data_IF_064416719918
#
_entry.id   IF_064416719918
#
_cell.length_a   1.000
_cell.length_b   1.000
_cell.length_c   1.000
_cell.angle_alpha   90.00
_cell.angle_beta   90.00
_cell.angle_gamma   90.00
#
_symmetry.space_group_name_H-M   'P 1'
#
loop_
_entity.id
_entity.type
_entity.pdbx_description
1 polymer ?
#
# COMPACT_ATOMS: atom_id res chain seq x y z
N UNK A 1 -57.38 -16.31 -4.87
CA UNK A 1 -56.63 -17.34 -4.92
C UNK A 1 -55.15 -17.06 -5.20
N UNK A 2 -54.18 -17.04 -4.36
CA UNK A 2 -52.71 -16.49 -4.54
C UNK A 2 -51.87 -17.69 -5.51
N UNK A 3 -51.48 -17.38 -6.92
CA UNK A 3 -50.57 -17.97 -7.86
C UNK A 3 -48.92 -18.02 -7.07
N UNK A 4 -49.05 -19.53 -6.92
CA UNK A 4 -47.52 -19.38 -6.34
C UNK A 4 -46.68 -19.46 -7.85
N UNK A 5 -46.01 -18.80 -7.85
CA UNK A 5 -44.93 -18.73 -8.93
C UNK A 5 -43.47 -19.11 -7.60
N UNK A 6 -43.41 -20.57 -8.32
CA UNK A 6 -42.05 -20.93 -7.64
C UNK A 6 -41.03 -20.81 -8.61
N UNK A 7 -40.02 -20.74 -8.16
CA UNK A 7 -38.95 -21.22 -9.29
C UNK A 7 -38.52 -22.62 -9.71
N UNK A 8 -38.01 -22.99 -10.78
CA UNK A 8 -37.56 -23.99 -11.08
C UNK A 8 -36.17 -24.35 -10.14
N UNK A 9 -35.74 -25.55 -9.60
CA UNK A 9 -34.34 -26.25 -9.20
C UNK A 9 -33.72 -26.27 -10.68
N UNK A 10 -33.70 -26.55 -11.84
CA UNK A 10 -33.28 -26.16 -12.96
C UNK A 10 -32.74 -25.15 -13.40
N UNK A 11 -33.38 -23.72 -13.26
CA UNK A 11 -33.79 -22.44 -13.40
C UNK A 11 -32.17 -22.03 -12.34
N UNK A 12 -32.20 -22.09 -10.66
CA UNK A 12 -31.56 -21.80 -10.07
C UNK A 12 -30.10 -22.60 -10.40
N UNK A 13 -30.07 -23.81 -10.87
CA UNK A 13 -28.82 -24.52 -11.41
C UNK A 13 -28.26 -23.66 -12.43
N UNK A 14 -28.63 -23.61 -13.47
CA UNK A 14 -28.01 -22.64 -14.60
C UNK A 14 -27.71 -21.40 -13.73
N UNK A 15 -28.36 -20.70 -13.22
CA UNK A 15 -28.14 -19.17 -12.97
C UNK A 15 -26.62 -19.65 -11.65
N UNK A 16 -26.51 -20.46 -11.05
CA UNK A 16 -25.62 -20.98 -10.24
C UNK A 16 -24.80 -21.22 -10.87
N UNK A 17 -24.50 -21.74 -12.29
CA UNK A 17 -23.30 -22.33 -13.07
C UNK A 17 -22.71 -21.12 -13.76
N UNK A 18 -23.35 -19.56 -14.07
CA UNK A 18 -23.18 -18.52 -14.85
C UNK A 18 -22.74 -17.84 -14.09
N UNK A 19 -23.19 -17.72 -13.05
CA UNK A 19 -21.80 -17.04 -11.81
C UNK A 19 -20.84 -17.80 -11.31
N UNK A 20 -20.72 -18.94 -11.47
CA UNK A 20 -19.56 -19.61 -10.92
C UNK A 20 -18.90 -19.46 -12.51
N UNK A 21 -18.84 -19.15 -13.37
CA UNK A 21 -17.88 -18.91 -14.60
C UNK A 21 -17.14 -17.33 -14.04
N UNK A 22 -18.86 -16.82 -14.03
CA UNK A 22 -17.96 -15.43 -14.01
C UNK A 22 -16.85 -14.18 -13.05
N UNK A 23 -17.25 -15.66 -11.78
CA UNK A 23 -16.32 -15.04 -10.32
C UNK A 23 -15.38 -15.95 -10.92
N UNK A 24 -14.76 -17.10 -11.29
CA UNK A 24 -13.60 -17.44 -11.75
C UNK A 24 -12.67 -16.40 -12.27
N UNK A 25 -13.44 -14.91 -13.08
CA UNK A 25 -12.77 -14.51 -13.93
C UNK A 25 -12.45 -13.12 -12.82
N UNK A 26 -13.84 -12.77 -12.47
CA UNK A 26 -14.19 -11.25 -11.52
C UNK A 26 -13.43 -11.39 -10.18
N UNK A 27 -12.97 -12.86 -9.60
CA UNK A 27 -12.20 -12.31 -8.05
C UNK A 27 -10.66 -12.28 -8.07
N UNK A 28 -10.12 -12.54 -9.26
CA UNK A 28 -8.54 -12.25 -9.08
C UNK A 28 -8.45 -10.75 -9.69
N UNK A 29 -9.47 -10.13 -11.04
CA UNK A 29 -8.82 -9.24 -11.17
C UNK A 29 -9.36 -8.02 -10.51
N UNK A 30 -10.48 -8.39 -9.15
CA UNK A 30 -11.01 -7.87 -8.40
C UNK A 30 -9.82 -7.70 -6.83
N UNK A 31 -9.32 -8.60 -6.62
CA UNK A 31 -7.97 -8.87 -5.78
C UNK A 31 -6.62 -7.90 -6.24
N UNK A 32 -6.37 -8.11 -7.53
CA UNK A 32 -5.55 -6.72 -8.23
C UNK A 32 -5.43 -5.61 -8.31
N UNK A 33 -7.12 -4.98 -8.77
CA UNK A 33 -7.53 -3.86 -8.46
C UNK A 33 -7.39 -3.50 -6.97
N UNK A 34 -7.57 -4.03 -6.07
CA UNK A 34 -7.65 -4.04 -4.66
C UNK A 34 -6.13 -3.66 -3.95
N UNK A 35 -5.05 -4.32 -4.63
CA UNK A 35 -3.38 -4.63 -4.35
C UNK A 35 -2.94 -3.01 -5.28
N UNK A 36 -3.89 -2.96 -6.39
CA UNK A 36 -3.01 -1.06 -6.66
C UNK A 36 -3.53 0.04 -6.25
N UNK A 37 -5.32 -0.34 -5.55
CA UNK A 37 -5.62 0.96 -4.57
C UNK A 37 -5.03 0.98 -3.48
N UNK A 38 -4.36 -0.66 -3.06
CA UNK A 38 -3.37 -0.02 -1.51
C UNK A 38 -1.72 0.71 -2.05
N UNK A 39 -1.41 -0.32 -3.13
CA UNK A 39 -0.34 0.32 -3.64
C UNK A 39 -0.04 1.96 -3.57
N UNK A 40 -1.41 2.85 -4.39
CA UNK A 40 -1.46 3.83 -4.24
C UNK A 40 -1.48 4.70 -3.25
N UNK A 41 -1.96 4.44 -2.04
CA UNK A 41 -1.85 4.65 -0.93
C UNK A 41 -0.39 4.93 -0.05
N UNK A 42 0.46 4.41 -0.62
CA UNK A 42 1.75 3.88 -0.13
C UNK A 42 2.69 4.98 -1.08
N UNK A 43 2.07 5.14 -2.24
CA UNK A 43 2.76 6.23 -3.15
C UNK A 43 2.60 7.43 -2.90
N UNK A 44 1.25 7.68 -2.71
CA UNK A 44 0.63 9.26 -1.94
C UNK A 44 1.33 9.45 -0.46
N UNK A 45 1.47 8.71 0.42
CA UNK A 45 2.13 9.27 1.36
C UNK A 45 3.77 9.11 1.07
N UNK A 46 4.34 8.47 0.20
CA UNK A 46 5.82 8.98 -0.14
C UNK A 46 6.19 9.77 -0.36
N UNK A 47 5.08 9.89 -1.25
CA UNK A 47 5.33 11.66 -2.25
C UNK A 47 4.98 12.78 -0.96
N UNK A 48 4.19 12.37 0.53
CA UNK A 48 4.02 13.54 1.53
C UNK A 48 5.33 13.59 2.03
N UNK A 49 5.85 12.93 2.30
CA UNK A 49 6.87 12.80 2.80
C UNK A 49 7.96 13.34 2.19
N UNK A 50 8.12 13.44 0.98
CA UNK A 50 8.92 13.48 0.14
C UNK A 50 8.90 15.43 -0.14
N UNK A 51 7.60 15.82 -0.03
CA UNK A 51 6.97 17.01 0.19
C UNK A 51 7.75 17.73 1.64
N UNK A 52 7.58 17.14 2.18
CA UNK A 52 7.57 17.78 3.82
C UNK A 52 9.00 17.76 4.35
N UNK A 53 10.13 16.95 3.44
CA UNK A 53 11.21 16.73 3.69
C UNK A 53 12.13 17.88 2.99
N UNK A 54 11.49 18.03 1.90
CA UNK A 54 12.05 19.30 0.92
C UNK A 54 11.29 20.97 1.73
N UNK A 55 9.98 20.68 2.16
CA UNK A 55 9.85 21.83 2.59
C UNK A 55 10.98 22.37 4.05
N UNK A 56 11.38 21.25 4.59
CA UNK A 56 12.10 20.90 5.87
C UNK A 56 13.78 21.87 5.74
N UNK A 57 14.00 21.37 4.41
CA UNK A 57 15.34 21.12 3.61
C UNK A 57 15.54 23.14 3.25
N UNK A 58 14.26 23.18 2.99
CA UNK A 58 14.20 24.53 2.13
C UNK A 58 14.67 25.45 3.74
N UNK A 59 14.00 25.39 4.86
CA UNK A 59 14.24 26.20 5.91
C UNK A 59 15.65 25.96 7.26
N UNK A 60 15.70 24.60 6.85
CA UNK A 60 16.97 24.26 7.34
C UNK A 60 18.32 24.04 6.74
N UNK A 61 18.17 23.77 5.52
CA UNK A 61 19.41 23.75 4.61
C UNK A 61 19.67 21.46 4.85
N UNK A 62 19.25 20.98 5.38
CA UNK A 62 19.30 19.59 5.82
C UNK A 62 18.23 18.77 5.71
N UNK A 63 17.96 17.37 5.71
CA UNK A 63 17.17 16.27 5.74
C UNK A 63 17.19 15.92 7.12
N UNK A 64 16.06 15.21 7.40
CA UNK A 64 15.76 14.76 9.14
C UNK A 64 15.31 13.82 9.17
N UNK A 65 15.66 13.00 9.97
CA UNK A 65 14.81 11.56 10.39
C UNK A 65 13.87 10.99 11.00
N UNK A 66 13.20 12.62 11.27
CA UNK A 66 12.03 12.36 12.18
C UNK A 66 10.75 13.14 11.39
N UNK A 67 10.40 11.98 11.49
CA UNK A 67 8.62 12.33 11.40
C UNK A 67 8.03 13.53 11.84
N UNK A 68 8.09 13.41 13.13
CA UNK A 68 7.42 14.85 13.90
C UNK A 68 7.87 16.03 13.30
N UNK A 69 9.29 16.28 13.40
CA UNK A 69 10.46 17.51 13.05
C UNK A 69 9.76 17.96 11.60
N UNK A 70 9.01 16.84 10.30
CA UNK A 70 8.15 17.45 9.32
C UNK A 70 7.05 17.21 9.18
N UNK A 71 6.63 17.26 10.21
CA UNK A 71 5.03 17.13 10.88
C UNK A 71 4.53 16.07 9.89
N UNK A 72 4.90 14.54 9.36
CA UNK A 72 4.43 13.47 8.90
C UNK A 72 3.62 12.80 9.99
N UNK A 73 2.30 12.17 10.02
CA UNK A 73 1.95 10.94 10.20
C UNK A 73 0.97 10.62 9.55
N UNK A 74 1.35 8.94 9.39
CA UNK A 74 0.39 8.35 8.64
C UNK A 74 -1.20 8.53 9.34
N UNK A 75 -2.05 9.03 9.56
CA UNK A 75 -3.47 9.58 9.44
C UNK A 75 -4.50 8.50 8.98
N UNK A 76 -5.27 7.58 9.39
CA UNK A 76 -6.02 6.16 9.18
C UNK A 76 -6.56 5.04 9.94
N UNK A 77 -7.32 4.47 10.40
CA UNK A 77 -7.75 2.96 11.22
C UNK A 77 -7.11 1.75 10.33
N UNK A 78 -6.49 1.90 8.99
CA UNK A 78 -5.78 0.76 8.16
C UNK A 78 -4.28 1.02 7.86
N UNK A 79 -3.64 0.84 8.54
CA UNK A 79 -2.27 1.14 8.26
C UNK A 79 -2.10 0.05 7.84
N UNK A 80 -2.04 0.40 6.51
CA UNK A 80 -1.96 -0.82 5.45
C UNK A 80 0.30 -1.10 4.94
N UNK A 81 0.26 0.11 5.09
CA UNK A 81 1.96 -0.11 5.72
C UNK A 81 2.48 0.86 6.56
N UNK A 82 4.08 0.53 6.51
CA UNK A 82 4.99 1.01 7.57
C UNK A 82 6.19 2.14 6.80
N UNK A 83 6.05 3.37 7.30
CA UNK A 83 6.94 3.81 6.63
C UNK A 83 8.25 4.31 7.93
N UNK A 84 9.38 3.94 6.95
CA UNK A 84 10.88 4.60 7.75
C UNK A 84 10.83 5.24 6.91
N UNK A 85 12.08 6.32 7.95
CA UNK A 85 12.86 7.29 7.77
C UNK A 85 13.96 7.66 8.61
N UNK A 86 15.21 7.01 8.15
CA UNK A 86 16.26 7.04 9.08
C UNK A 86 15.79 6.31 10.72
N UNK A 87 16.14 6.76 11.78
CA UNK A 87 15.65 6.40 12.84
C UNK A 87 13.94 6.22 13.25
N UNK A 88 13.24 6.91 12.53
CA UNK A 88 11.73 7.10 12.72
C UNK A 88 10.96 6.36 11.98
N UNK A 89 9.61 5.92 12.40
CA UNK A 89 9.28 5.45 11.82
C UNK A 89 7.86 5.63 12.22
N UNK A 90 6.64 5.43 11.03
CA UNK A 90 4.96 6.00 11.49
C UNK A 90 4.12 4.47 10.43
N UNK A 91 3.49 4.13 11.70
CA UNK A 91 1.96 3.50 10.91
C UNK A 91 2.65 2.25 11.93
N UNK A 92 1.79 0.73 11.43
CA UNK A 92 2.47 -1.02 12.62
C UNK A 92 3.02 -1.49 10.74
N UNK A 93 4.02 -2.18 11.31
CA UNK A 93 4.62 -3.04 10.72
C UNK A 93 3.81 -4.00 10.42
N UNK A 94 3.55 -4.71 9.24
CA UNK A 94 2.62 -5.63 9.00
C UNK A 94 2.71 -6.98 9.41
N UNK A 95 2.44 -7.90 9.84
CA UNK A 95 2.99 -9.58 10.58
C UNK A 95 3.60 -10.00 9.40
N UNK A 96 4.46 -10.52 9.52
CA UNK A 96 5.79 -11.21 8.54
C UNK A 96 6.48 -10.33 7.94
N UNK A 97 6.53 -9.20 7.56
CA UNK A 97 7.40 -8.31 6.88
C UNK A 97 8.47 -7.83 8.37
N UNK A 98 9.66 -7.57 8.16
CA UNK A 98 10.51 -6.58 8.45
C UNK A 98 11.08 -5.35 7.91
N UNK A 99 11.33 -4.58 8.83
CA UNK A 99 11.85 -2.87 8.77
C UNK A 99 12.64 -3.14 7.30
N UNK A 100 12.92 -2.08 6.49
CA UNK A 100 13.63 -2.16 5.18
C UNK A 100 14.90 -1.87 5.96
N UNK A 101 16.16 -1.67 5.29
CA UNK A 101 17.63 -1.33 5.79
C UNK A 101 17.83 -0.32 4.23
N UNK A 102 16.86 0.55 3.65
CA UNK A 102 17.00 0.74 2.39
C UNK A 102 16.50 2.27 2.95
N UNK A 103 16.13 2.52 3.92
CA UNK A 103 16.05 4.05 4.19
C UNK A 103 17.53 4.75 4.71
N UNK A 104 17.79 5.81 4.31
CA UNK A 104 18.93 6.43 4.47
C UNK A 104 18.39 8.17 4.73
N UNK A 105 19.21 8.71 5.91
CA UNK A 105 18.95 9.85 6.16
C UNK A 105 20.08 10.60 6.44
N UNK A 106 20.66 11.76 5.59
CA UNK A 106 21.77 12.48 5.34
C UNK A 106 21.33 13.84 5.50
N UNK A 107 22.10 14.98 5.85
CA UNK A 107 21.97 16.32 5.07
C UNK A 107 21.45 16.74 4.02
N UNK A 108 22.20 15.95 2.58
CA UNK A 108 21.90 16.51 1.51
C UNK A 108 21.63 15.10 0.94
N UNK A 109 20.80 14.29 1.04
CA UNK A 109 20.09 13.17 0.48
C UNK A 109 19.07 12.25 1.93
N UNK A 110 18.35 11.88 1.27
CA UNK A 110 17.10 10.86 2.35
C UNK A 110 16.71 9.88 1.22
N UNK A 111 16.34 8.72 1.37
CA UNK A 111 15.30 7.32 1.02
C UNK A 111 14.22 7.58 2.14
N UNK A 112 13.36 7.84 1.90
CA UNK A 112 12.25 7.10 2.67
C UNK A 112 11.45 5.28 2.22
N UNK A 113 11.56 4.67 3.22
CA UNK A 113 10.53 3.53 2.87
C UNK A 113 9.01 3.28 3.11
N UNK A 114 8.33 2.51 2.39
CA UNK A 114 7.05 2.50 3.13
C UNK A 114 7.38 0.63 2.72
N UNK A 115 7.08 -0.04 3.95
CA UNK A 115 6.65 -1.81 3.66
C UNK A 115 5.37 -1.90 4.14
N UNK A 116 4.54 -3.06 2.94
CA UNK A 116 3.54 -3.14 3.26
C UNK A 116 2.70 -4.67 2.90
N UNK A 117 2.03 -5.23 3.67
CA UNK A 117 1.86 -6.81 3.54
C UNK A 117 0.12 -6.93 2.33
N UNK A 118 0.27 -7.54 1.27
CA UNK A 118 -0.97 -6.51 0.41
C UNK A 118 -2.13 -7.74 0.15
N UNK A 119 -1.80 -8.94 0.40
CA UNK A 119 -2.15 -10.52 0.13
C UNK A 119 -2.12 -11.07 1.58
N UNK A 120 -1.03 -10.78 2.62
CA UNK A 120 -1.57 -11.65 3.76
C UNK A 120 -0.42 -12.81 3.75
N UNK A 121 0.50 -12.60 2.80
CA UNK A 121 1.50 -13.89 2.38
C UNK A 121 2.79 -13.45 3.09
N UNK A 122 4.10 -14.05 3.11
CA UNK A 122 5.62 -13.83 3.82
C UNK A 122 6.01 -13.07 2.88
N UNK A 123 5.30 -12.52 1.71
CA UNK A 123 6.37 -11.67 0.78
C UNK A 123 5.67 -9.84 1.11
N UNK A 124 6.63 -9.61 0.85
CA UNK A 124 6.27 -7.86 1.67
C UNK A 124 6.49 -6.77 0.54
N UNK A 125 5.73 -6.19 0.25
CA UNK A 125 5.87 -4.95 -0.85
C UNK A 125 6.70 -3.57 -0.51
N UNK A 126 8.06 -3.21 -0.85
CA UNK A 126 8.41 -2.39 -0.58
C UNK A 126 8.74 -1.44 -1.58
N UNK A 127 8.22 -0.02 -1.40
CA UNK A 127 7.99 1.16 -1.94
C UNK A 127 9.38 1.98 -1.40
N UNK A 128 10.42 2.82 -1.96
CA UNK A 128 11.27 3.81 -2.11
C UNK A 128 10.92 4.77 -2.56
N UNK A 129 10.69 6.10 -1.76
CA UNK A 129 11.56 7.66 -2.46
C UNK A 129 12.77 7.71 -1.92
N UNK A 130 13.43 8.80 -2.86
CA UNK A 130 14.48 9.35 -3.10
C UNK A 130 14.21 10.64 -2.96
N UNK A 131 15.50 11.94 -2.62
CA UNK A 131 15.23 13.21 -2.84
C UNK A 131 15.17 13.40 -4.06
N UNK A 132 15.42 12.92 -5.21
CA UNK A 132 14.91 13.32 -6.56
C UNK A 132 13.19 13.18 -6.92
N UNK A 133 12.79 12.82 -5.76
CA UNK A 133 11.22 11.99 -6.55
C UNK A 133 11.24 10.80 -7.36
N UNK A 134 12.25 10.29 -7.11
CA UNK A 134 12.41 9.18 -8.00
C UNK A 134 11.72 8.06 -6.98
N UNK A 135 10.31 7.41 -7.50
CA UNK A 135 10.09 6.06 -6.88
C UNK A 135 9.67 5.17 -7.41
N UNK A 136 10.28 3.81 -6.44
CA UNK A 136 11.15 2.64 -6.68
C UNK A 136 9.63 1.40 -6.09
N UNK A 137 9.53 0.52 -6.72
CA UNK A 137 9.32 -0.64 -6.36
C UNK A 137 10.26 -1.41 -6.40
N UNK A 138 10.93 -1.58 -4.67
CA UNK A 138 12.07 -2.45 -4.85
C UNK A 138 11.46 -4.35 -4.95
N UNK A 139 10.89 -4.47 -4.30
CA UNK A 139 9.81 -6.16 -4.17
C UNK A 139 8.58 -5.79 -4.32
N UNK A 140 7.99 -6.14 -5.38
CA UNK A 140 6.64 -6.15 -5.70
C UNK A 140 6.12 -7.93 -5.55
N UNK A 141 5.40 -7.91 -4.76
CA UNK A 141 4.80 -8.97 -4.54
C UNK A 141 3.62 -9.25 -5.15
N UNK A 142 2.92 -7.80 -5.99
CA UNK A 142 1.64 -8.39 -6.65
C UNK A 142 2.45 -9.18 -7.79
N UNK A 143 1.77 -10.25 -7.79
CA UNK A 143 2.32 -11.42 -8.84
C UNK A 143 1.59 -10.26 -10.44
N UNK A 144 2.41 -10.64 -11.35
CA UNK A 144 1.20 -10.26 -13.00
C UNK A 144 0.71 -12.18 -13.22
#
# INVERSE_FOLDING_TARGET
>A
MCNRYGFSLTELMIVVAIIGILAVIAIPNFLKYQARAKQSEAKTNLVAIHTSEIAYFAEKNAYVDDFNAIGFAVTGSSQLYYYELGSSSSGILPTGCTASTLDNVSATGFTAVATGNIDGDPTCDVWTIDENKTLLNVTNDVAL
#
